data_IF_245747156868
#
_entry.id   IF_245747156868
#
_cell.length_a   1.000
_cell.length_b   1.000
_cell.length_c   1.000
_cell.angle_alpha   90.00
_cell.angle_beta   90.00
_cell.angle_gamma   90.00
#
_symmetry.space_group_name_H-M   'P 1'
#
loop_
_entity.id
_entity.type
_entity.pdbx_description
1 polymer ?
#
# COMPACT_ATOMS: atom_id res chain seq x y z
N UNK A 1 -22.97 8.09 18.83
CA UNK A 1 -23.90 7.41 17.29
C UNK A 1 -23.85 6.15 18.07
N UNK A 2 -24.16 5.46 18.84
CA UNK A 2 -24.43 4.29 20.15
C UNK A 2 -23.80 2.68 19.28
N UNK A 3 -23.27 1.82 20.00
CA UNK A 3 -23.28 0.03 19.91
C UNK A 3 -24.21 -0.40 19.19
N UNK A 4 -25.52 -0.01 19.21
CA UNK A 4 -26.76 -0.26 19.02
C UNK A 4 -26.77 0.16 17.14
N UNK A 5 -26.49 0.78 16.88
CA UNK A 5 -26.42 1.28 15.38
C UNK A 5 -25.01 0.25 14.35
N UNK A 6 -23.95 -0.07 15.23
CA UNK A 6 -22.79 -0.81 14.44
C UNK A 6 -23.89 -1.98 14.42
N UNK A 7 -24.18 -3.15 15.27
CA UNK A 7 -25.03 -4.09 15.62
C UNK A 7 -26.10 -4.40 14.59
N UNK A 8 -26.78 -3.21 14.30
CA UNK A 8 -28.22 -3.05 12.99
C UNK A 8 -27.58 -2.92 12.20
N UNK A 9 -27.00 -2.27 11.64
CA UNK A 9 -25.88 -2.41 10.62
C UNK A 9 -25.39 -3.67 9.73
N UNK A 10 -25.29 -4.39 11.24
CA UNK A 10 -24.28 -5.70 10.43
C UNK A 10 -25.33 -6.93 10.84
N UNK A 11 -26.41 -6.54 11.42
CA UNK A 11 -27.50 -7.15 10.98
C UNK A 11 -28.47 -7.17 9.89
N UNK A 12 -28.13 -6.54 8.73
CA UNK A 12 -28.53 -5.97 7.66
C UNK A 12 -27.68 -6.44 6.47
N UNK A 13 -26.50 -6.94 6.73
CA UNK A 13 -25.85 -7.43 5.56
C UNK A 13 -25.45 -9.33 5.62
N UNK A 14 -26.84 -9.56 5.20
CA UNK A 14 -27.09 -11.22 5.52
C UNK A 14 -25.73 -12.04 4.94
N UNK A 15 -24.68 -11.46 4.22
CA UNK A 15 -23.31 -11.80 3.15
C UNK A 15 -22.17 -12.03 4.52
N UNK A 16 -22.02 -10.92 5.43
CA UNK A 16 -20.61 -10.39 5.96
C UNK A 16 -20.23 -11.63 6.81
N UNK A 17 -19.20 -12.45 7.02
CA UNK A 17 -18.67 -13.24 7.68
C UNK A 17 -17.45 -12.46 8.69
N UNK A 18 -17.45 -12.41 10.07
CA UNK A 18 -16.94 -12.05 10.73
C UNK A 18 -15.35 -13.22 10.77
N UNK A 19 -15.62 -14.00 10.54
CA UNK A 19 -14.58 -15.23 10.53
C UNK A 19 -13.70 -14.96 9.35
N UNK A 20 -14.30 -14.41 8.31
CA UNK A 20 -13.58 -14.12 6.62
C UNK A 20 -12.76 -12.84 6.78
N UNK A 21 -11.48 -12.79 6.57
CA UNK A 21 -10.82 -11.41 6.15
C UNK A 21 -11.59 -10.94 5.27
N UNK A 22 -11.65 -11.38 3.71
CA UNK A 22 -12.34 -11.34 2.56
C UNK A 22 -13.33 -10.37 2.80
N UNK A 23 -14.36 -10.55 3.91
CA UNK A 23 -15.65 -10.27 3.88
C UNK A 23 -15.27 -8.52 4.20
N UNK A 24 -14.02 -8.02 5.39
CA UNK A 24 -13.85 -6.82 5.56
C UNK A 24 -13.60 -5.95 4.27
N UNK A 25 -12.97 -6.92 3.08
CA UNK A 25 -12.39 -6.03 1.87
C UNK A 25 -14.03 -5.72 0.75
N UNK A 26 -15.12 -6.97 1.35
CA UNK A 26 -15.87 -6.56 0.54
C UNK A 26 -16.70 -5.49 1.01
N UNK A 27 -17.05 -5.35 2.05
CA UNK A 27 -17.43 -3.89 2.76
C UNK A 27 -16.71 -3.05 2.49
N UNK A 28 -15.75 -2.90 3.52
CA UNK A 28 -14.74 -1.35 2.45
C UNK A 28 -14.25 -1.57 1.35
N UNK A 29 -15.29 -1.74 0.19
CA UNK A 29 -14.63 -1.73 -1.04
C UNK A 29 -14.54 -0.43 -1.92
N UNK A 30 -14.72 0.74 -1.14
CA UNK A 30 -15.15 1.54 -1.71
C UNK A 30 -13.41 2.86 -1.29
N UNK A 31 -13.51 2.81 -0.22
CA UNK A 31 -12.00 3.11 0.78
C UNK A 31 -11.12 2.20 -0.43
N UNK A 32 -11.55 0.70 -0.49
CA UNK A 32 -10.04 0.28 -1.37
C UNK A 32 -10.25 0.73 -2.87
N UNK A 33 -10.89 0.56 -3.41
CA UNK A 33 -11.42 0.88 -4.81
C UNK A 33 -10.52 2.41 -5.23
N UNK A 34 -10.36 3.26 -4.31
CA UNK A 34 -9.67 4.80 -4.20
C UNK A 34 -8.74 4.38 -3.53
N UNK A 35 -8.14 3.53 -3.04
CA UNK A 35 -6.50 2.88 -2.61
C UNK A 35 -6.14 2.91 -4.11
N UNK A 36 -6.80 1.82 -4.51
CA UNK A 36 -6.16 0.89 -5.96
C UNK A 36 -6.01 2.26 -7.02
N UNK A 37 -6.92 2.93 -7.38
CA UNK A 37 -6.69 3.95 -8.62
C UNK A 37 -5.58 4.99 -8.13
N UNK A 38 -5.72 5.70 -6.74
CA UNK A 38 -4.68 6.32 -6.51
C UNK A 38 -3.30 5.49 -6.74
N UNK A 39 -3.12 4.66 -5.89
CA UNK A 39 -1.89 3.73 -6.01
C UNK A 39 -1.04 3.27 -7.31
N UNK A 40 -2.32 3.14 -8.38
CA UNK A 40 -1.94 3.07 -10.00
C UNK A 40 -1.58 4.25 -10.48
N UNK A 41 -2.29 5.32 -10.46
CA UNK A 41 -1.86 7.07 -10.51
C UNK A 41 -0.19 7.10 -10.03
N UNK A 42 0.15 6.66 -8.65
CA UNK A 42 1.31 7.20 -7.75
C UNK A 42 2.83 6.19 -8.64
N UNK A 43 1.77 4.91 -8.88
CA UNK A 43 3.07 4.04 -8.83
C UNK A 43 3.60 4.30 -10.67
N UNK A 44 2.33 4.33 -11.52
CA UNK A 44 3.01 4.89 -12.79
C UNK A 44 3.43 6.04 -13.04
N UNK A 45 2.74 7.18 -12.19
CA UNK A 45 3.61 8.05 -12.19
C UNK A 45 4.89 8.46 -11.89
N UNK A 46 5.58 7.29 -10.61
CA UNK A 46 7.39 7.40 -10.71
C UNK A 46 8.07 7.12 -11.96
N UNK A 47 6.91 6.54 -12.84
CA UNK A 47 7.95 6.30 -14.05
C UNK A 47 8.13 7.69 -14.95
N UNK A 48 7.57 8.71 -14.53
CA UNK A 48 7.60 9.38 -15.25
C UNK A 48 8.58 10.30 -14.99
N UNK A 49 9.50 10.04 -14.08
CA UNK A 49 10.49 10.99 -13.52
C UNK A 49 12.01 10.34 -14.08
N UNK A 50 12.25 9.56 -14.36
CA UNK A 50 13.35 9.02 -15.74
C UNK A 50 13.00 9.39 -16.93
N UNK A 51 11.94 9.31 -17.38
CA UNK A 51 11.11 10.10 -18.62
C UNK A 51 11.56 11.34 -18.58
N UNK A 52 11.26 12.05 -17.86
CA UNK A 52 11.59 13.62 -17.81
C UNK A 52 12.74 14.40 -17.77
N UNK A 53 13.38 13.11 -17.19
CA UNK A 53 15.55 13.41 -16.81
C UNK A 53 15.79 13.21 -18.02
N UNK A 54 15.56 12.24 -18.77
CA UNK A 54 16.39 11.93 -19.97
C UNK A 54 15.83 13.10 -20.88
N UNK A 55 14.67 13.35 -20.35
CA UNK A 55 14.06 14.83 -21.97
C UNK A 55 14.90 15.74 -21.67
N UNK A 56 14.75 16.33 -20.27
CA UNK A 56 15.24 17.73 -19.89
C UNK A 56 17.26 17.67 -20.22
N UNK A 57 17.45 16.70 -20.26
CA UNK A 57 19.22 15.89 -20.62
C UNK A 57 19.36 16.11 -21.87
N UNK A 58 18.46 15.63 -22.66
CA UNK A 58 18.75 15.73 -24.05
C UNK A 58 18.32 17.15 -24.76
N UNK A 59 17.07 18.19 -24.16
CA UNK A 59 16.70 19.02 -24.34
C UNK A 59 17.73 20.35 -24.38
N UNK A 60 18.65 20.28 -22.90
CA UNK A 60 19.98 20.77 -22.82
C UNK A 60 21.06 20.82 -23.83
N UNK A 61 21.25 19.46 -24.53
CA UNK A 61 22.14 19.27 -25.46
C UNK A 61 22.08 20.02 -26.66
N UNK A 62 20.51 20.09 -27.23
CA UNK A 62 19.75 20.43 -28.38
C UNK A 62 20.11 21.76 -27.90
N UNK A 63 19.86 22.43 -27.11
CA UNK A 63 19.98 24.02 -26.82
C UNK A 63 21.61 24.17 -26.84
N UNK A 64 22.53 23.73 -26.38
CA UNK A 64 23.76 23.69 -26.33
C UNK A 64 24.08 23.99 -28.07
N UNK A 65 23.68 22.93 -28.54
CA UNK A 65 23.74 22.80 -30.23
C UNK A 65 22.82 23.79 -31.07
N UNK A 66 22.10 24.47 -30.39
CA UNK A 66 21.42 25.84 -31.26
C UNK A 66 20.19 25.14 -32.02
N UNK A 67 19.90 23.80 -31.89
CA UNK A 67 18.86 23.67 -32.36
C UNK A 67 17.25 23.65 -31.33
N UNK A 68 17.45 24.21 -30.15
CA UNK A 68 16.13 24.32 -29.60
C UNK A 68 16.24 25.51 -28.48
N UNK A 69 14.60 26.31 -27.92
CA UNK A 69 14.97 27.58 -27.30
C UNK A 69 14.72 27.24 -25.72
N UNK A 70 15.36 28.18 -24.88
CA UNK A 70 15.06 27.70 -23.51
C UNK A 70 13.88 27.84 -23.15
N UNK A 71 12.62 28.62 -24.15
CA UNK A 71 11.58 28.67 -24.02
C UNK A 71 10.75 27.11 -23.69
N UNK A 72 11.36 26.00 -24.65
CA UNK A 72 10.95 24.66 -24.79
C UNK A 72 11.36 24.00 -23.61
N UNK A 73 12.47 24.53 -23.07
CA UNK A 73 13.41 23.51 -21.92
C UNK A 73 12.55 23.91 -20.82
N UNK A 74 12.00 25.61 -20.59
CA UNK A 74 11.41 25.78 -19.57
C UNK A 74 9.44 24.91 -19.15
N UNK A 75 8.98 25.23 -20.93
CA UNK A 75 8.34 24.32 -20.50
C UNK A 75 7.83 22.95 -20.49
N UNK A 76 8.74 22.02 -20.65
CA UNK A 76 9.10 20.88 -20.05
C UNK A 76 9.66 20.81 -18.61
N UNK A 77 9.97 22.02 -18.00
CA UNK A 77 10.37 21.63 -16.33
C UNK A 77 8.68 22.40 -15.92
N UNK A 78 8.21 22.83 -16.35
CA UNK A 78 6.78 23.22 -15.75
C UNK A 78 5.88 21.95 -15.84
N UNK A 79 5.96 21.10 -17.24
CA UNK A 79 5.01 19.72 -17.35
C UNK A 79 5.67 18.36 -16.45
N UNK A 80 7.22 18.28 -15.86
CA UNK A 80 7.78 17.94 -14.66
C UNK A 80 7.27 18.15 -13.50
N UNK A 81 7.12 19.80 -13.26
CA UNK A 81 6.73 20.37 -12.15
C UNK A 81 5.08 19.41 -11.73
N UNK A 82 4.20 19.75 -13.03
CA UNK A 82 2.78 19.55 -12.78
C UNK A 82 2.55 18.06 -12.71
N UNK A 83 3.32 17.11 -13.04
CA UNK A 83 3.48 15.67 -13.28
C UNK A 83 3.60 15.13 -11.70
N UNK A 84 4.99 16.00 -11.38
CA UNK A 84 5.35 15.44 -9.97
C UNK A 84 4.46 16.01 -8.94
N UNK A 85 3.47 17.52 -8.94
CA UNK A 85 2.42 17.54 -8.07
C UNK A 85 1.35 16.68 -8.12
N UNK A 86 1.12 16.03 -9.37
CA UNK A 86 -0.29 15.10 -9.50
C UNK A 86 0.04 13.76 -8.94
N UNK A 87 1.55 13.16 -8.98
CA UNK A 87 2.05 12.12 -8.67
C UNK A 87 2.13 12.20 -6.31
N UNK A 88 2.38 13.11 -6.15
CA UNK A 88 1.93 13.66 -4.59
C UNK A 88 0.68 13.62 -4.56
N UNK A 89 -0.11 14.26 -4.96
CA UNK A 89 -1.39 14.42 -4.62
C UNK A 89 -1.97 12.90 -4.40
N UNK A 90 -1.85 12.09 -5.35
CA UNK A 90 -2.16 10.63 -5.85
C UNK A 90 -1.54 9.77 -4.31
N UNK A 91 -0.33 9.87 -4.21
CA UNK A 91 0.13 9.51 -3.13
C UNK A 91 -0.17 9.96 -1.54
N UNK A 92 -1.08 11.12 -1.44
CA UNK A 92 -1.27 11.87 -0.26
C UNK A 92 -3.00 10.95 -0.70
N UNK A 93 -3.70 11.18 -1.03
CA UNK A 93 -5.45 10.44 -1.37
C UNK A 93 -4.73 8.77 -0.92
N UNK A 94 -3.66 8.30 -1.35
CA UNK A 94 -3.54 6.70 -1.36
C UNK A 94 -3.29 6.39 0.26
N UNK A 95 -2.55 7.53 0.99
CA UNK A 95 -1.97 7.24 2.32
C UNK A 95 -3.25 7.77 3.13
N UNK A 96 -4.38 8.55 2.83
CA UNK A 96 -5.27 8.91 3.22
C UNK A 96 -6.29 7.65 3.40
N UNK A 97 -6.33 7.26 2.53
CA UNK A 97 -7.90 5.84 2.30
C UNK A 97 -6.96 4.66 2.67
N UNK A 98 -6.00 4.05 2.51
CA UNK A 98 -5.10 3.11 3.43
C UNK A 98 -5.74 3.36 4.57
N UNK A 99 -5.00 4.57 5.78
CA UNK A 99 -5.80 4.43 7.18
C UNK A 99 -6.68 4.95 7.25
N UNK A 100 -7.74 5.34 6.86
CA UNK A 100 -8.94 5.03 6.76
C UNK A 100 -9.68 4.20 6.56
N UNK A 101 -9.35 2.95 5.71
CA UNK A 101 -9.66 1.39 4.99
C UNK A 101 -9.27 0.82 6.86
N UNK A 102 -8.13 0.74 7.23
CA UNK A 102 -7.44 0.02 8.40
C UNK A 102 -8.61 0.61 9.70
N UNK A 103 -8.76 1.97 9.76
CA UNK A 103 -9.65 2.11 11.33
C UNK A 103 -10.75 1.91 10.90
N UNK A 104 -11.10 1.73 9.52
CA UNK A 104 -12.77 1.11 9.55
C UNK A 104 -12.53 -0.27 10.09
N UNK A 105 -12.30 -1.34 9.61
CA UNK A 105 -11.63 -2.74 10.09
C UNK A 105 -11.44 -2.84 11.77
N UNK A 106 -10.71 -2.02 12.20
CA UNK A 106 -10.10 -2.06 13.28
C UNK A 106 -11.45 -1.79 14.04
N UNK A 107 -12.06 -0.54 13.99
CA UNK A 107 -13.57 0.08 15.03
C UNK A 107 -14.04 -1.55 14.92
N UNK A 108 -14.49 -1.94 13.45
CA UNK A 108 -15.78 -3.34 13.41
C UNK A 108 -15.00 -4.16 14.33
N UNK A 109 -13.53 -4.92 13.63
CA UNK A 109 -13.55 -6.20 14.42
C UNK A 109 -13.09 -6.10 16.17
N UNK A 110 -12.60 -4.91 16.46
CA UNK A 110 -12.76 -4.20 18.01
C UNK A 110 -14.46 -4.52 18.54
N UNK A 111 -15.76 -3.61 17.91
CA UNK A 111 -16.92 -3.90 17.90
C UNK A 111 -17.05 -4.93 18.41
N UNK A 112 -17.17 -6.23 17.24
CA UNK A 112 -17.55 -7.27 17.04
C UNK A 112 -17.05 -7.78 18.72
N UNK A 113 -15.52 -8.22 18.68
CA UNK A 113 -14.94 -8.59 20.06
C UNK A 113 -15.20 -8.35 21.14
N UNK A 114 -15.80 -6.75 21.49
CA UNK A 114 -16.58 -6.19 22.79
C UNK A 114 -18.09 -7.24 22.64
N UNK A 115 -18.84 -7.02 21.56
CA UNK A 115 -20.25 -7.71 21.86
C UNK A 115 -20.03 -8.77 22.32
N UNK A 116 -19.08 -10.02 21.70
CA UNK A 116 -19.25 -11.41 22.21
C UNK A 116 -18.68 -11.53 23.35
N UNK A 117 -17.37 -10.42 24.15
CA UNK A 117 -16.81 -10.90 24.98
C UNK A 117 -18.35 -10.45 26.45
N UNK A 118 -19.14 -9.02 25.79
CA UNK A 118 -20.18 -8.83 27.19
C UNK A 118 -21.41 -9.79 27.18
N UNK A 119 -21.34 -10.53 26.07
CA UNK A 119 -21.97 -11.92 26.13
C UNK A 119 -21.73 -13.02 26.99
N UNK A 120 -20.52 -13.02 27.22
CA UNK A 120 -20.24 -14.30 27.89
C UNK A 120 -20.57 -14.63 29.78
N UNK A 121 -20.37 -16.04 29.64
CA UNK A 121 -20.47 -15.77 31.56
C UNK A 121 -19.50 -15.31 32.37
N UNK A 122 -20.19 -15.24 33.21
CA UNK A 122 -19.29 -14.56 34.50
C UNK A 122 -17.82 -15.69 34.61
N UNK A 123 -18.43 -17.45 34.98
CA UNK A 123 -17.72 -17.99 34.95
C UNK A 123 -16.62 -18.64 33.58
N UNK A 124 -16.75 -18.27 32.86
CA UNK A 124 -15.65 -18.32 31.70
C UNK A 124 -14.82 -17.33 31.59
N UNK A 125 -15.40 -15.73 31.69
CA UNK A 125 -14.28 -14.78 32.07
C UNK A 125 -13.24 -14.91 33.41
N UNK A 126 -14.01 -15.16 34.35
CA UNK A 126 -13.08 -15.68 35.68
C UNK A 126 -12.29 -17.02 35.68
N UNK A 127 -12.45 -17.92 34.59
CA UNK A 127 -11.36 -19.03 34.62
C UNK A 127 -10.11 -18.61 33.85
N UNK A 128 -10.63 -17.84 32.60
CA UNK A 128 -9.41 -17.35 31.74
C UNK A 128 -8.61 -16.34 32.13
N UNK A 129 -9.47 -14.74 32.99
CA UNK A 129 -8.75 -13.97 33.35
C UNK A 129 -9.21 -13.08 32.37
N UNK A 130 -10.60 -12.08 32.50
CA UNK A 130 -11.11 -11.33 31.90
C UNK A 130 -10.48 -10.00 31.33
N UNK A 131 -9.44 -9.75 31.78
CA UNK A 131 -8.36 -8.78 31.70
C UNK A 131 -7.37 -9.17 31.08
N UNK A 132 -6.82 -10.11 31.20
CA UNK A 132 -5.73 -11.07 30.11
C UNK A 132 -6.05 -11.05 29.03
N UNK A 133 -7.13 -11.93 28.91
CA UNK A 133 -8.04 -12.53 27.45
C UNK A 133 -8.79 -10.75 26.54
N UNK A 134 -8.73 -9.88 27.20
CA UNK A 134 -9.21 -8.95 26.17
C UNK A 134 -7.95 -7.91 26.18
N UNK A 135 -7.11 -8.28 26.69
CA UNK A 135 -5.63 -7.45 26.34
C UNK A 135 -5.04 -8.09 24.86
N UNK A 136 -5.13 -9.22 25.13
CA UNK A 136 -4.74 -10.69 24.03
C UNK A 136 -5.48 -10.18 22.70
N UNK A 137 -6.46 -10.37 23.35
CA UNK A 137 -7.42 -10.47 22.04
C UNK A 137 -7.20 -8.99 21.32
N UNK A 138 -7.39 -7.75 21.76
CA UNK A 138 -7.40 -6.30 21.09
C UNK A 138 -5.86 -6.27 20.48
N UNK A 139 -4.81 -6.92 21.16
CA UNK A 139 -3.64 -7.17 20.03
C UNK A 139 -3.54 -8.19 19.40
N UNK A 140 -3.96 -8.99 19.32
CA UNK A 140 -4.76 -10.11 17.66
C UNK A 140 -5.43 -9.17 16.98
N UNK A 141 -5.97 -8.64 17.37
CA UNK A 141 -6.80 -7.55 16.30
C UNK A 141 -6.53 -6.60 16.12
N UNK A 142 -5.53 -5.98 16.32
CA UNK A 142 -4.37 -5.20 15.86
C UNK A 142 -3.59 -5.19 15.19
N UNK A 143 -2.78 -6.73 15.05
CA UNK A 143 -1.84 -6.91 14.33
C UNK A 143 -2.59 -7.54 12.98
N UNK A 144 -3.55 -8.65 13.24
CA UNK A 144 -4.70 -8.63 11.79
C UNK A 144 -4.81 -7.54 11.04
N UNK A 145 -5.34 -6.78 11.28
CA UNK A 145 -5.30 -4.98 10.83
C UNK A 145 -4.11 -4.65 10.19
N UNK A 146 -3.08 -4.84 10.56
CA UNK A 146 -2.18 -4.10 10.19
C UNK A 146 -1.77 -5.32 9.25
N UNK A 147 -1.70 -6.19 9.25
CA UNK A 147 -1.72 -7.42 8.12
C UNK A 147 -2.25 -7.61 7.10
N UNK A 148 -3.56 -6.63 7.37
CA UNK A 148 -4.75 -7.01 5.91
C UNK A 148 -4.19 -5.09 5.61
N UNK A 149 -3.79 -4.29 6.41
CA UNK A 149 -2.89 -2.80 6.05
C UNK A 149 -1.90 -2.69 5.10
N UNK A 150 -0.55 -3.83 5.04
CA UNK A 150 0.37 -3.89 4.69
C UNK A 150 0.00 -4.68 3.49
N UNK A 151 -0.50 -5.86 3.29
CA UNK A 151 -1.22 -6.71 2.36
C UNK A 151 -1.49 -5.48 1.21
N UNK A 152 -2.52 -4.60 1.61
CA UNK A 152 -2.97 -3.70 0.70
C UNK A 152 -2.00 -2.80 -0.36
N UNK A 153 -1.18 -2.29 0.91
CA UNK A 153 -0.15 -1.33 0.30
C UNK A 153 0.66 -2.04 -0.43
N UNK A 154 1.28 -3.15 -0.29
CA UNK A 154 2.82 -3.80 -0.97
C UNK A 154 2.16 -4.37 -2.36
N UNK A 155 1.17 -5.02 -2.27
CA UNK A 155 0.83 -5.11 -3.42
C UNK A 155 0.71 -4.08 -4.66
N UNK A 156 -0.03 -2.69 -4.21
CA UNK A 156 0.43 -1.84 -5.23
C UNK A 156 1.81 -0.99 -4.86
N UNK A 157 2.75 -0.60 -3.77
CA UNK A 157 3.86 -0.44 -3.72
C UNK A 157 4.80 -1.51 -4.39
N UNK A 158 5.29 -2.57 -4.10
CA UNK A 158 5.87 -3.41 -4.56
C UNK A 158 5.58 -4.14 -5.79
N UNK A 159 4.32 -4.88 -5.78
CA UNK A 159 3.81 -5.32 -7.35
C UNK A 159 3.51 -4.99 -7.91
N UNK A 160 2.86 -3.79 -8.53
CA UNK A 160 2.63 -2.51 -9.48
C UNK A 160 4.25 -2.07 -9.88
N UNK A 161 4.44 -1.23 -8.72
CA UNK A 161 6.17 -0.85 -9.27
C UNK A 161 6.78 -1.48 -9.83
N UNK A 162 7.34 -2.56 -9.42
CA UNK A 162 8.25 -3.77 -9.99
C UNK A 162 7.57 -3.86 -11.14
N UNK A 163 6.76 -4.91 -11.32
CA UNK A 163 5.85 -4.87 -12.87
C UNK A 163 6.36 -3.60 -13.92
N UNK A 164 6.22 -2.41 -13.37
CA UNK A 164 5.70 -1.37 -13.71
C UNK A 164 7.52 -0.80 -14.74
N UNK A 165 8.35 -1.26 -13.27
CA UNK A 165 9.73 -0.93 -13.80
C UNK A 165 10.41 -2.25 -14.90
N UNK A 166 9.94 -3.50 -14.64
CA UNK A 166 10.21 -4.20 -15.36
C UNK A 166 9.72 -4.38 -16.93
N UNK A 167 8.50 -4.06 -17.07
CA UNK A 167 7.85 -3.40 -18.46
C UNK A 167 9.17 -2.53 -18.90
N UNK A 168 9.04 -1.39 -18.45
CA UNK A 168 9.71 0.01 -18.95
C UNK A 168 11.37 -0.65 -19.55
N UNK A 169 12.08 -1.42 -18.30
CA UNK A 169 13.40 -1.96 -18.83
C UNK A 169 13.21 -2.58 -19.82
N UNK A 170 12.08 -3.42 -20.10
CA UNK A 170 12.25 -4.54 -21.87
C UNK A 170 12.05 -3.49 -22.98
N UNK A 171 11.15 -2.47 -22.58
CA UNK A 171 11.05 -1.52 -23.86
C UNK A 171 12.41 -0.50 -24.09
N UNK A 172 13.00 -0.44 -22.89
CA UNK A 172 14.45 0.66 -23.45
C UNK A 172 15.42 -0.21 -23.98
N UNK A 173 15.77 -1.76 -23.36
CA UNK A 173 16.64 -2.67 -23.91
C UNK A 173 16.44 -3.94 -23.18
N UNK A 174 16.18 -4.94 -23.87
CA UNK A 174 15.88 -5.98 -23.64
C UNK A 174 16.82 -6.89 -22.64
N UNK A 175 18.15 -6.44 -23.12
CA UNK A 175 19.34 -7.34 -22.74
C UNK A 175 19.58 -6.40 -21.27
N UNK A 176 19.38 -5.40 -21.15
CA UNK A 176 19.75 -4.91 -19.96
C UNK A 176 18.49 -4.51 -18.84
N UNK A 177 17.45 -5.27 -19.10
CA UNK A 177 16.13 -6.08 -18.73
C UNK A 177 16.39 -7.16 -18.04
N UNK A 178 17.21 -8.05 -18.80
CA UNK A 178 17.35 -9.50 -18.16
C UNK A 178 19.02 -9.85 -17.41
N UNK A 179 19.66 -8.60 -17.73
CA UNK A 179 20.51 -8.22 -16.80
C UNK A 179 20.68 -8.07 -15.31
N UNK A 180 19.72 -7.33 -15.43
CA UNK A 180 18.90 -6.08 -14.30
C UNK A 180 18.21 -7.37 -13.52
N UNK A 181 17.25 -8.26 -13.83
CA UNK A 181 16.21 -9.50 -13.67
C UNK A 181 17.55 -10.19 -12.91
N UNK A 182 18.54 -10.75 -13.21
CA UNK A 182 19.34 -11.78 -13.29
C UNK A 182 19.71 -11.32 -11.80
N UNK A 183 20.86 -10.15 -11.51
CA UNK A 183 20.99 -9.23 -10.62
C UNK A 183 19.72 -9.49 -9.25
N UNK A 184 19.17 -8.93 -9.29
CA UNK A 184 18.27 -8.86 -8.11
C UNK A 184 18.35 -10.27 -7.63
N UNK A 185 17.77 -11.45 -8.14
CA UNK A 185 17.83 -12.45 -6.88
C UNK A 185 19.11 -12.79 -6.05
N UNK A 186 20.51 -12.47 -6.80
CA UNK A 186 21.72 -13.11 -6.91
C UNK A 186 22.33 -12.07 -5.67
N UNK A 187 21.99 -10.50 -5.57
CA UNK A 187 21.82 -9.67 -4.40
C UNK A 187 21.07 -9.88 -3.49
N UNK A 188 19.96 -10.51 -3.55
CA UNK A 188 19.20 -10.76 -2.41
C UNK A 188 19.71 -12.19 -1.49
N UNK A 189 20.31 -12.98 -2.27
CA UNK A 189 20.96 -14.11 -1.79
C UNK A 189 22.23 -13.60 -1.13
N UNK A 190 22.81 -12.95 -1.58
CA UNK A 190 24.23 -12.19 -0.90
C UNK A 190 23.76 -12.08 0.34
N UNK A 191 22.67 -10.97 0.43
CA UNK A 191 22.53 -9.96 1.50
C UNK A 191 21.45 -10.95 2.52
N UNK A 192 20.78 -11.81 1.94
CA UNK A 192 20.92 -12.96 3.29
C UNK A 192 21.60 -13.84 3.87
N UNK A 193 22.29 -14.20 2.65
CA UNK A 193 23.65 -14.77 3.56
C UNK A 193 24.64 -14.00 4.58
N UNK A 194 24.76 -12.95 4.13
CA UNK A 194 25.60 -12.33 4.82
C UNK A 194 24.89 -11.80 5.96
N UNK A 195 23.57 -11.23 6.09
CA UNK A 195 22.84 -11.63 7.72
C UNK A 195 22.38 -12.57 8.29
N UNK A 196 22.34 -13.74 7.75
CA UNK A 196 23.13 -15.15 8.37
C UNK A 196 24.22 -15.63 9.06
N UNK A 197 25.09 -15.06 8.70
CA UNK A 197 26.45 -15.38 9.02
C UNK A 197 26.70 -14.05 10.54
N UNK A 198 26.49 -12.54 9.90
CA UNK A 198 26.37 -11.74 11.20
C UNK A 198 25.53 -11.90 12.65
N UNK A 199 24.41 -13.22 12.35
CA UNK A 199 23.60 -13.71 13.71
C UNK A 199 24.09 -14.52 14.18
N UNK A 200 25.19 -15.06 13.93
CA UNK A 200 25.80 -16.24 14.68
C UNK A 200 27.49 -15.81 15.12
N UNK A 201 27.58 -14.84 14.80
CA UNK A 201 28.58 -13.58 15.34
C UNK A 201 28.23 -13.02 16.90
#
# INVERSE_FOLDING_TARGET
>A
RGLGDVYKRQKKDKSFRPDRVLSYFRVEWFPLLLVTLSGLVYNIGLLAAPWFEGRLAQCLADILGGSETAAQMALLVLAYIAVTLLVQAARFIKRFYVRRFANNINRRMKGILYANLVRQSRAALEKEGAGELMTKAIADVDDCVEGMRKFTTEVFDTGVALAGYAVMLLVYDWRLAILGLLFTPVSYVCAVSYTHLRAHE
#
